data_IF_763066642521
#
_entry.id   IF_763066642521
#
_cell.length_a   1.000
_cell.length_b   1.000
_cell.length_c   1.000
_cell.angle_alpha   90.00
_cell.angle_beta   90.00
_cell.angle_gamma   90.00
#
_symmetry.space_group_name_H-M   'P 1'
#
loop_
_entity.id
_entity.type
_entity.pdbx_description
1 polymer ?
#
# COMPACT_ATOMS: atom_id res chain seq x y z
N UNK A 1 14.81 -8.08 10.23
CA UNK A 1 13.44 -7.36 10.54
C UNK A 1 13.12 -7.83 8.89
N UNK A 2 12.46 -8.50 8.90
CA UNK A 2 12.28 -8.49 7.08
C UNK A 2 10.88 -7.70 6.63
N UNK A 3 11.00 -6.84 5.67
CA UNK A 3 10.31 -6.36 4.49
C UNK A 3 9.89 -6.91 3.59
N UNK A 4 8.46 -6.33 3.72
CA UNK A 4 7.34 -6.44 2.64
C UNK A 4 6.83 -5.53 1.82
N UNK A 5 6.90 -5.55 0.46
CA UNK A 5 6.43 -4.66 -0.66
C UNK A 5 4.78 -5.05 -0.73
N UNK A 6 4.23 -4.48 -0.59
CA UNK A 6 2.75 -3.88 -0.64
C UNK A 6 2.36 -3.47 -2.08
N UNK A 7 2.16 -3.43 -2.55
CA UNK A 7 1.24 -3.13 -4.21
C UNK A 7 -0.03 -3.48 -3.87
N UNK A 8 -1.14 -2.54 -4.38
CA UNK A 8 -2.01 -2.27 -4.34
C UNK A 8 -2.81 -1.37 -5.85
N UNK A 9 -4.20 -1.58 -6.38
CA UNK A 9 -4.77 -0.72 -7.24
C UNK A 9 -5.73 -0.11 -6.31
N UNK A 10 -5.97 1.31 -6.57
CA UNK A 10 -7.57 2.08 -6.28
C UNK A 10 -7.97 2.74 -7.11
N UNK A 11 -9.11 2.85 -6.65
CA UNK A 11 -10.57 3.25 -7.41
C UNK A 11 -10.73 4.97 -7.28
N UNK A 12 -10.11 5.92 -6.89
CA UNK A 12 -10.43 6.66 -6.89
C UNK A 12 -9.26 8.27 -7.06
N UNK A 13 -9.12 9.30 -5.83
CA UNK A 13 -8.02 9.99 -5.80
C UNK A 13 -6.85 9.26 -5.17
N UNK A 14 -5.74 9.61 -5.19
CA UNK A 14 -4.07 8.87 -5.11
C UNK A 14 -4.22 9.56 -3.47
N UNK A 15 -4.36 10.97 -3.14
CA UNK A 15 -4.11 11.59 -1.78
C UNK A 15 -4.94 10.45 -0.93
N UNK A 16 -6.15 10.13 -0.84
CA UNK A 16 -6.30 9.36 0.07
C UNK A 16 -5.84 7.88 0.64
N UNK A 17 -5.04 7.21 -0.29
CA UNK A 17 -4.08 6.21 -0.04
C UNK A 17 -2.56 6.85 0.08
N UNK A 18 -2.38 8.07 -0.36
CA UNK A 18 -1.18 8.67 0.03
C UNK A 18 -0.87 8.68 1.71
N UNK A 19 -2.14 9.01 2.26
CA UNK A 19 -2.13 8.99 3.91
C UNK A 19 -1.95 7.92 4.44
N UNK A 20 -1.94 6.93 4.15
CA UNK A 20 -1.83 5.52 5.00
C UNK A 20 -0.32 5.17 4.55
N UNK A 21 -0.03 5.52 3.69
CA UNK A 21 1.38 4.93 3.21
C UNK A 21 2.45 5.82 3.62
N UNK A 22 2.04 7.19 3.93
CA UNK A 22 2.65 8.32 4.45
C UNK A 22 3.08 7.54 5.84
N UNK A 23 1.72 7.13 7.10
CA UNK A 23 1.85 6.65 7.86
C UNK A 23 2.91 5.66 8.33
N UNK A 24 2.82 4.04 7.28
CA UNK A 24 2.95 2.74 7.36
C UNK A 24 4.44 2.43 6.57
N UNK A 25 4.49 3.20 5.40
CA UNK A 25 5.76 2.93 4.41
C UNK A 25 6.85 3.92 4.41
N UNK A 26 7.68 2.90 4.13
CA UNK A 26 9.38 2.94 4.32
C UNK A 26 9.53 4.03 2.70
N UNK A 27 9.18 3.51 1.56
CA UNK A 27 9.11 4.16 0.48
C UNK A 27 8.00 3.63 -0.36
N UNK A 28 7.51 4.74 -1.36
CA UNK A 28 6.26 4.69 -1.23
C UNK A 28 6.69 5.32 -3.32
N UNK A 29 5.72 4.56 -4.26
CA UNK A 29 5.41 4.74 -5.43
C UNK A 29 4.08 4.81 -5.82
N UNK A 30 3.39 5.89 -6.42
CA UNK A 30 2.00 6.07 -7.31
C UNK A 30 1.94 6.49 -8.76
N UNK A 31 1.21 4.93 -9.25
CA UNK A 31 1.18 5.51 -10.70
C UNK A 31 -0.22 6.13 -10.82
N UNK A 32 -0.20 6.90 -11.19
CA UNK A 32 -1.92 7.75 -11.55
C UNK A 32 -2.42 7.25 -12.68
N UNK A 33 -1.57 7.15 -13.84
CA UNK A 33 -2.02 6.41 -15.46
C UNK A 33 -2.51 5.23 -15.19
N UNK A 34 -1.85 3.96 -14.15
CA UNK A 34 -2.44 2.59 -14.16
C UNK A 34 -3.25 2.76 -12.56
N UNK A 35 -3.55 3.68 -11.50
CA UNK A 35 -4.25 3.84 -10.31
C UNK A 35 -3.89 2.90 -9.63
N UNK A 36 -2.14 2.88 -9.50
CA UNK A 36 -1.57 1.49 -8.87
C UNK A 36 -0.81 2.40 -8.03
N UNK A 37 -0.42 1.64 -6.60
CA UNK A 37 0.38 2.50 -5.19
C UNK A 37 1.34 0.82 -4.88
N UNK A 38 2.50 1.51 -4.66
CA UNK A 38 3.29 0.13 -4.29
C UNK A 38 3.89 1.23 -2.91
N UNK A 39 4.12 0.14 -1.80
CA UNK A 39 5.38 0.84 -0.63
C UNK A 39 5.72 -0.62 -0.04
N UNK A 40 6.52 0.05 0.72
CA UNK A 40 7.59 -1.48 1.46
C UNK A 40 7.13 -0.89 3.04
N UNK A 41 7.06 -1.91 3.79
CA UNK A 41 6.52 -2.31 4.94
C UNK A 41 7.16 -3.08 6.19
N UNK A 42 7.67 -3.18 7.50
CA UNK A 42 8.02 -4.32 8.00
C UNK A 42 7.11 -5.35 7.75
N UNK A 43 7.20 -6.58 7.80
CA UNK A 43 6.34 -7.99 7.99
C UNK A 43 5.64 -7.89 9.00
N UNK A 44 5.82 -7.18 10.38
CA UNK A 44 4.90 -7.40 11.28
C UNK A 44 3.73 -5.93 11.35
N UNK A 45 3.89 -5.13 10.30
CA UNK A 45 2.94 -4.44 9.99
C UNK A 45 2.60 -4.12 8.68
N UNK A 46 2.37 -5.38 7.67
CA UNK A 46 2.15 -5.94 6.56
C UNK A 46 0.63 -6.33 6.67
N UNK A 47 0.16 -6.89 7.55
CA UNK A 47 -0.80 -7.31 8.03
C UNK A 47 -1.93 -6.68 8.50
N UNK A 48 -1.58 -4.99 8.76
CA UNK A 48 -2.22 -4.67 9.45
C UNK A 48 -2.47 -3.40 8.47
N UNK A 49 -1.22 -3.34 7.73
CA UNK A 49 -1.42 -1.96 6.43
C UNK A 49 -2.57 -2.58 5.55
N UNK A 50 -2.56 -3.81 4.94
CA UNK A 50 -3.72 -4.37 4.31
C UNK A 50 -4.82 -3.75 5.05
N UNK A 51 -5.26 -4.28 5.62
CA UNK A 51 -6.30 -4.04 6.87
C UNK A 51 -6.77 -2.88 6.71
N UNK A 52 -5.68 -1.73 6.89
CA UNK A 52 -6.41 0.10 6.51
C UNK A 52 -6.69 0.05 5.04
N UNK A 53 -6.11 -0.68 4.37
CA UNK A 53 -6.19 -0.03 2.98
C UNK A 53 -7.00 -0.32 2.72
N UNK A 54 -7.79 -2.07 2.95
CA UNK A 54 -9.13 -2.72 2.61
C UNK A 54 -9.91 -1.85 3.14
N UNK A 55 -9.79 -1.26 4.31
CA UNK A 55 -11.13 -0.06 5.36
C UNK A 55 -11.04 1.36 4.55
N UNK A 56 -10.36 1.65 3.34
CA UNK A 56 -10.20 2.76 3.17
C UNK A 56 -11.46 2.70 1.65
N UNK A 57 -11.87 1.42 1.25
CA UNK A 57 -13.14 1.09 0.27
C UNK A 57 -13.00 1.54 -0.67
N UNK A 58 -11.07 2.04 -1.46
CA UNK A 58 -11.64 2.54 -2.64
C UNK A 58 -10.22 1.71 -3.05
N UNK A 59 -9.59 1.22 -2.06
CA UNK A 59 -8.12 0.05 -2.70
C UNK A 59 -8.88 -1.34 -3.27
N UNK A 60 -8.51 -1.95 -4.56
CA UNK A 60 -9.14 -3.04 -5.24
C UNK A 60 -7.34 -3.49 -5.56
N UNK A 61 -7.40 -5.51 -5.30
CA UNK A 61 -6.29 -5.96 -5.73
C UNK A 61 -5.08 -5.70 -4.81
N UNK A 62 -5.12 -5.60 -3.30
CA UNK A 62 -3.91 -5.74 -2.42
C UNK A 62 -3.00 -7.14 -2.39
N UNK A 63 -1.62 -6.99 -2.92
CA UNK A 63 -0.80 -7.81 -3.09
C UNK A 63 0.39 -7.37 -2.15
N UNK A 64 0.48 -8.75 -1.19
CA UNK A 64 2.12 -8.71 -0.17
C UNK A 64 3.07 -9.39 -1.10
N UNK A 65 4.34 -8.94 -0.99
CA UNK A 65 5.24 -9.77 -1.66
C UNK A 65 6.34 -9.39 -0.96
N UNK A 66 7.54 -10.46 -0.56
CA UNK A 66 9.08 -10.19 0.34
C UNK A 66 9.46 -9.06 -0.52
N UNK A 67 10.41 -8.24 -0.05
CA UNK A 67 10.78 -7.78 -0.30
C UNK A 67 12.37 -8.31 -0.62
N UNK A 68 12.73 -8.17 -1.88
CA UNK A 68 13.93 -8.61 -2.65
C UNK A 68 14.88 -7.74 -2.13
#
# INVERSE_FOLDING_TARGET
MALKTITFTYEGEALEVGGVIAMNGIAAQYDSSTMTGQFSVFEEEAETTKKKLEALGVVTDIEIKPFM
#
